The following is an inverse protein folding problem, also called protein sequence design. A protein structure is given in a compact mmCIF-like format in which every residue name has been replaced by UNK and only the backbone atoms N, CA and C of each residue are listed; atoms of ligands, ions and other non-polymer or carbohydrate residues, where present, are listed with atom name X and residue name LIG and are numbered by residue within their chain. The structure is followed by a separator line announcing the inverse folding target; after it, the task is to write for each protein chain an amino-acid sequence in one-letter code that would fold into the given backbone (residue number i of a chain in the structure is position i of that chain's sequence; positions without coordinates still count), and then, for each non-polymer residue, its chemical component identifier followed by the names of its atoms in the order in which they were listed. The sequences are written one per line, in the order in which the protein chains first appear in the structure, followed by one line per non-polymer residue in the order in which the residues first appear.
data_IF_342228301968
#
_entry.id   IF_342228301968
#
_cell.length_a   1.000
_cell.length_b   1.000
_cell.length_c   1.000
_cell.angle_alpha   90.00
_cell.angle_beta   90.00
_cell.angle_gamma   90.00
#
_symmetry.space_group_name_H-M   'P 1'
#
loop_
_entity.id
_entity.type
_entity.pdbx_description
1 polymer ?
#
# COMPACT_ATOMS: atom_id res chain seq x y z
N UNK A 1 2.16 32.37 -1.43
CA UNK A 1 2.22 30.97 -1.87
C UNK A 1 3.81 30.32 -1.81
N UNK A 2 3.15 29.50 -0.73
CA UNK A 2 4.57 28.79 -0.42
C UNK A 2 5.09 27.71 -0.97
N UNK A 3 5.88 28.05 -2.22
CA UNK A 3 6.44 26.75 -3.12
C UNK A 3 7.03 25.55 -1.94
N UNK A 4 6.47 24.83 -1.64
CA UNK A 4 6.69 23.88 -1.10
C UNK A 4 8.17 22.50 -1.87
N UNK A 5 9.35 23.32 -1.85
CA UNK A 5 10.38 22.51 -2.20
C UNK A 5 10.52 21.35 -1.85
N UNK A 6 9.91 20.15 -3.68
CA UNK A 6 9.73 19.12 -3.39
C UNK A 6 10.74 18.19 -2.85
N UNK A 7 10.74 17.35 -2.00
CA UNK A 7 12.04 16.37 -1.82
C UNK A 7 12.93 16.49 -2.52
N UNK A 8 14.21 16.29 -2.24
CA UNK A 8 15.58 16.82 -3.18
C UNK A 8 15.99 15.33 -3.61
N UNK A 9 15.48 14.32 -3.02
CA UNK A 9 15.57 12.62 -3.32
C UNK A 9 14.99 11.84 -1.70
N UNK A 10 15.22 10.37 -2.15
CA UNK A 10 14.44 9.67 -1.65
C UNK A 10 15.67 8.34 -1.29
N UNK A 11 15.93 8.21 0.01
CA UNK A 11 17.29 7.02 -0.37
C UNK A 11 18.03 7.34 -0.38
N UNK A 12 18.50 8.48 -0.28
CA UNK A 12 19.81 9.25 -0.81
C UNK A 12 20.50 8.91 -2.26
N UNK A 13 19.35 8.62 -3.42
CA UNK A 13 19.56 8.58 -4.61
C UNK A 13 19.22 9.90 -4.99
N UNK A 14 20.12 10.20 -6.40
CA UNK A 14 19.37 10.94 -7.57
C UNK A 14 18.13 10.78 -8.23
N UNK A 15 17.18 11.58 -7.87
CA UNK A 15 15.81 11.18 -8.86
C UNK A 15 15.55 12.03 -9.94
N UNK A 16 15.23 11.79 -10.95
CA UNK A 16 14.63 12.04 -12.47
C UNK A 16 13.86 13.39 -11.96
N UNK A 17 13.89 14.13 -12.42
CA UNK A 17 13.58 15.77 -12.44
C UNK A 17 11.67 15.62 -13.24
N UNK A 18 11.55 14.34 -13.99
CA UNK A 18 10.23 14.11 -13.92
C UNK A 18 9.40 13.64 -12.47
N UNK A 19 10.01 12.67 -12.21
CA UNK A 19 9.77 11.79 -10.93
C UNK A 19 9.09 12.84 -9.70
N UNK A 20 9.88 14.03 -9.49
CA UNK A 20 9.21 14.98 -8.56
C UNK A 20 8.34 16.21 -8.97
N UNK A 21 7.70 15.92 -10.21
CA UNK A 21 6.93 16.64 -10.83
C UNK A 21 5.43 15.70 -10.78
N UNK A 22 5.13 14.29 -10.16
CA UNK A 22 4.37 13.67 -9.80
C UNK A 22 4.00 13.38 -8.59
N UNK A 23 4.88 13.58 -7.54
CA UNK A 23 4.29 13.64 -6.11
C UNK A 23 3.33 14.91 -6.08
N UNK A 24 2.04 14.31 -5.21
CA UNK A 24 1.02 15.00 -5.06
C UNK A 24 0.52 14.85 -3.91
N UNK A 25 0.35 15.83 -3.07
CA UNK A 25 -0.15 15.65 -1.57
C UNK A 25 -1.47 14.87 -1.79
N UNK A 26 -1.60 13.64 -0.90
CA UNK A 26 -2.62 12.92 -1.22
C UNK A 26 -3.55 13.50 0.13
N UNK A 27 -5.26 13.06 -0.48
CA UNK A 27 -6.16 13.61 0.85
C UNK A 27 -5.77 13.34 2.01
N UNK A 28 -6.53 14.41 2.80
CA UNK A 28 -6.87 14.04 4.32
C UNK A 28 -7.70 12.46 5.05
N UNK A 29 -7.26 11.65 5.56
CA UNK A 29 -8.39 10.61 5.45
C UNK A 29 -8.74 10.79 6.81
N UNK A 30 -10.19 10.63 7.13
CA UNK A 30 -11.10 10.43 8.46
C UNK A 30 -10.81 9.59 9.18
N UNK A 31 -10.18 9.69 10.09
CA UNK A 31 -10.39 8.69 11.45
C UNK A 31 -11.44 7.84 11.52
N UNK A 32 -11.77 6.53 11.05
CA UNK A 32 -12.32 5.30 11.39
C UNK A 32 -12.37 5.09 12.69
N UNK A 33 -13.25 4.54 13.52
CA UNK A 33 -13.45 3.96 14.52
C UNK A 33 -13.15 2.54 14.09
N UNK A 34 -13.29 1.67 13.09
CA UNK A 34 -12.34 0.56 12.62
C UNK A 34 -10.54 -0.07 12.72
N UNK A 35 -10.57 1.72 12.87
CA UNK A 35 -8.74 1.66 12.86
C UNK A 35 -8.38 1.00 14.24
N UNK A 36 -9.05 1.07 15.49
CA UNK A 36 -9.20 0.46 16.31
C UNK A 36 -9.06 -1.08 16.52
N UNK A 37 -10.61 -1.43 16.16
CA UNK A 37 -10.90 -2.80 15.73
C UNK A 37 -9.21 -3.37 15.20
N UNK A 38 -8.96 -2.91 14.44
CA UNK A 38 -7.76 -3.87 13.82
C UNK A 38 -6.89 -4.58 15.11
N UNK A 39 -6.68 -2.92 15.66
CA UNK A 39 -5.64 -3.26 16.98
C UNK A 39 -5.91 -4.55 17.68
N UNK A 40 -7.50 -4.38 17.90
CA UNK A 40 -7.87 -5.51 19.04
C UNK A 40 -7.41 -6.91 18.39
N UNK A 41 -8.03 -7.06 17.33
CA UNK A 41 -7.21 -8.11 16.42
C UNK A 41 -5.86 -9.03 16.41
N UNK A 42 -5.21 -7.53 16.63
CA UNK A 42 -3.82 -8.12 16.41
C UNK A 42 -3.24 -8.03 17.82
N UNK A 43 -3.92 -7.44 19.27
CA UNK A 43 -3.79 -8.18 20.59
C UNK A 43 -4.36 -9.62 20.63
N UNK A 44 -5.48 -10.05 20.42
CA UNK A 44 -5.96 -10.94 20.61
C UNK A 44 -4.99 -12.01 19.76
N UNK A 45 -4.65 -12.04 18.16
CA UNK A 45 -3.81 -12.86 17.82
C UNK A 45 -2.57 -13.12 18.60
N UNK A 46 -2.04 -12.27 18.86
CA UNK A 46 -0.80 -12.22 19.96
C UNK A 46 -0.56 -12.87 21.02
N UNK A 47 -1.42 -12.59 21.71
CA UNK A 47 -2.09 -13.03 23.10
C UNK A 47 -2.01 -14.64 22.99
N UNK A 48 -2.93 -15.24 21.71
CA UNK A 48 -3.34 -16.42 21.34
C UNK A 48 -1.64 -17.49 21.39
N UNK A 49 -0.77 -16.56 20.92
CA UNK A 49 0.29 -17.69 20.15
C UNK A 49 1.42 -16.80 21.31
N UNK A 50 1.10 -16.32 22.64
CA UNK A 50 2.21 -16.21 23.62
C UNK A 50 3.17 -15.31 23.20
N UNK A 51 2.70 -14.04 22.54
CA UNK A 51 3.89 -13.36 21.64
C UNK A 51 3.73 -11.97 22.69
N UNK A 52 5.08 -11.29 22.76
CA UNK A 52 5.52 -10.66 24.12
C UNK A 52 4.51 -8.79 23.57
N UNK A 53 4.15 -8.97 24.48
CA UNK A 53 3.65 -7.12 24.64
C UNK A 53 4.32 -6.18 24.29
N UNK A 54 5.52 -5.94 24.04
CA UNK A 54 6.46 -5.49 23.31
C UNK A 54 6.39 -5.91 21.71
N UNK A 55 6.36 -6.59 21.13
CA UNK A 55 6.10 -7.02 19.89
C UNK A 55 4.82 -6.94 19.39
N UNK A 56 3.54 -7.37 20.21
CA UNK A 56 2.37 -6.83 20.23
C UNK A 56 2.25 -5.25 20.02
N UNK A 57 2.24 -4.57 21.00
CA UNK A 57 2.81 -3.49 20.66
C UNK A 57 3.31 -2.47 19.60
N UNK A 58 4.37 -3.26 19.20
CA UNK A 58 5.26 -2.89 17.71
C UNK A 58 4.31 -3.36 16.56
N UNK A 59 3.66 -3.99 16.40
CA UNK A 59 2.50 -4.65 15.26
C UNK A 59 0.95 -3.83 15.47
N UNK A 60 0.98 -3.28 16.87
CA UNK A 60 -0.57 -2.38 16.76
C UNK A 60 0.17 -1.15 16.31
N UNK A 61 1.54 -0.88 16.48
CA UNK A 61 2.19 0.74 16.05
C UNK A 61 2.16 0.72 14.41
N UNK A 62 2.55 -0.07 14.34
CA UNK A 62 2.57 -0.24 12.32
C UNK A 62 1.00 -0.42 11.93
N UNK A 63 0.18 -1.12 12.61
CA UNK A 63 -0.80 -0.99 12.19
C UNK A 63 -2.77 0.34 12.39
N UNK A 64 -1.66 1.10 12.93
CA UNK A 64 -2.27 2.56 13.58
C UNK A 64 -2.54 3.11 12.90
N UNK A 65 -2.16 2.96 11.45
CA UNK A 65 -2.34 4.17 10.41
C UNK A 65 -3.86 3.94 10.00
N UNK A 66 -4.07 4.89 8.93
CA UNK A 66 -5.31 5.18 8.38
C UNK A 66 -5.79 3.91 7.31
N UNK A 67 -6.78 4.07 7.59
CA UNK A 67 -8.03 2.83 7.02
C UNK A 67 -7.78 3.06 5.44
N UNK A 68 -7.45 4.11 4.73
CA UNK A 68 -7.91 4.26 3.44
C UNK A 68 -6.53 3.88 2.24
N UNK A 69 -4.99 3.60 3.10
CA UNK A 69 -4.26 2.89 2.05
C UNK A 69 -3.21 1.59 3.29
N UNK A 70 -3.25 0.52 2.67
CA UNK A 70 -2.45 -0.50 3.21
C UNK A 70 -1.34 -1.05 2.53
N UNK A 71 -0.70 -1.42 3.25
CA UNK A 71 0.73 -1.67 2.93
C UNK A 71 0.98 -3.37 3.64
N UNK A 72 1.35 -4.18 2.71
CA UNK A 72 1.30 -5.72 2.94
C UNK A 72 2.57 -5.91 2.90
N UNK A 73 3.60 -6.14 4.17
CA UNK A 73 4.46 -7.02 3.93
C UNK A 73 4.44 -8.29 3.74
N UNK A 74 5.96 -9.33 4.08
CA UNK A 74 5.70 -10.53 4.75
C UNK A 74 5.81 -10.72 5.51
N UNK A 75 6.64 -10.72 6.36
CA UNK A 75 7.09 -11.02 7.69
C UNK A 75 7.42 -9.89 8.36
N UNK A 76 7.56 -10.10 9.70
CA UNK A 76 8.43 -9.33 11.27
C UNK A 76 10.04 -10.09 10.58
N UNK A 77 11.01 -8.85 10.91
CA UNK A 77 12.56 -9.04 10.85
C UNK A 77 13.04 -9.60 11.78
N UNK A 78 13.48 -10.95 11.32
CA UNK A 78 14.43 -11.99 12.69
C UNK A 78 15.08 -11.09 13.95
N UNK A 79 15.38 -9.94 13.43
CA UNK A 79 16.71 -9.44 13.96
C UNK A 79 15.75 -8.11 14.94
N UNK A 80 14.34 -7.84 14.62
CA UNK A 80 13.78 -7.00 15.36
C UNK A 80 13.86 -6.72 17.02
N UNK A 81 14.50 -5.56 17.62
CA UNK A 81 14.60 -5.18 18.89
C UNK A 81 13.73 -4.75 19.26
N UNK A 82 12.39 -5.03 19.95
CA UNK A 82 10.81 -4.81 20.52
C UNK A 82 11.07 -3.95 21.72
N UNK A 83 11.96 -3.75 22.02
CA UNK A 83 11.87 -3.27 23.38
C UNK A 83 12.03 -1.37 23.01
N UNK A 84 12.46 -0.86 21.89
CA UNK A 84 12.83 0.18 21.82
C UNK A 84 11.36 0.77 21.31
N UNK A 85 11.84 2.48 21.19
CA UNK A 85 10.44 3.66 20.82
C UNK A 85 10.30 3.25 19.75
N UNK A 86 9.17 3.26 18.97
CA UNK A 86 8.49 3.21 17.43
C UNK A 86 9.22 4.13 16.20
N UNK A 87 9.39 5.46 16.60
CA UNK A 87 10.62 6.06 15.91
C UNK A 87 12.04 5.33 15.44
N UNK A 88 12.82 4.75 16.94
CA UNK A 88 13.99 3.57 16.90
C UNK A 88 13.36 2.43 16.05
N UNK A 89 12.36 1.98 16.87
CA UNK A 89 12.25 0.48 15.88
C UNK A 89 12.36 0.71 14.79
N UNK A 90 11.65 1.56 13.73
CA UNK A 90 11.68 1.51 12.29
C UNK A 90 12.42 2.03 12.08
N UNK A 91 13.38 3.38 12.06
CA UNK A 91 15.11 3.84 11.91
C UNK A 91 16.03 2.51 12.19
N UNK A 92 15.95 1.44 12.98
CA UNK A 92 16.89 0.32 12.93
C UNK A 92 16.48 -0.57 12.10
N UNK A 93 15.26 -0.91 11.30
CA UNK A 93 15.05 -1.91 10.14
C UNK A 93 15.26 -1.18 9.06
N UNK A 94 16.37 -1.75 8.17
CA UNK A 94 16.38 -1.05 7.02
C UNK A 94 15.09 -1.30 6.28
N UNK A 95 14.39 -2.26 6.17
CA UNK A 95 13.01 -2.00 5.39
C UNK A 95 12.01 -1.11 5.87
N UNK A 96 11.80 -0.89 7.21
CA UNK A 96 10.55 -0.14 7.49
C UNK A 96 11.20 1.27 7.53
N UNK A 97 12.31 1.63 7.77
CA UNK A 97 13.27 2.97 7.32
C UNK A 97 13.04 3.43 6.25
N UNK A 98 13.10 2.87 5.02
CA UNK A 98 12.98 2.74 3.50
C UNK A 98 11.62 3.14 3.35
N UNK A 99 10.72 2.22 4.13
CA UNK A 99 9.03 2.39 4.00
C UNK A 99 8.61 3.62 4.16
N UNK A 100 9.02 4.16 5.33
CA UNK A 100 8.35 5.88 5.47
C UNK A 100 9.39 6.59 4.71
N UNK A 101 10.36 6.70 4.32
CA UNK A 101 11.15 7.11 3.27
C UNK A 101 9.97 7.10 1.80
N UNK A 102 9.80 6.54 1.48
CA UNK A 102 9.02 6.27 0.35
C UNK A 102 7.88 6.97 0.49
N UNK A 103 6.94 6.56 1.59
CA UNK A 103 5.92 7.26 1.90
C UNK A 103 5.74 8.79 1.89
N UNK A 104 7.12 8.99 2.85
CA UNK A 104 7.67 10.37 2.89
C UNK A 104 7.47 11.23 1.53
N UNK A 105 8.21 10.60 0.84
CA UNK A 105 8.29 10.95 -0.69
C UNK A 105 7.41 11.48 -1.48
N UNK A 106 6.43 9.67 -1.75
CA UNK A 106 5.28 9.88 -2.17
C UNK A 106 4.52 10.80 -2.15
N UNK A 107 4.43 11.38 -0.96
CA UNK A 107 3.28 12.00 0.08
C UNK A 107 3.69 13.07 -0.08
N UNK A 108 4.76 14.01 -0.63
CA UNK A 108 5.68 15.63 -0.32
C UNK A 108 5.47 15.77 1.20
N UNK A 109 6.09 14.31 2.31
CA UNK A 109 6.35 14.38 3.65
C UNK A 109 4.28 14.66 4.20
N UNK A 110 3.63 14.86 4.32
CA UNK A 110 2.28 14.60 4.75
C UNK A 110 1.73 13.28 5.41
N UNK A 111 2.34 12.46 4.98
CA UNK A 111 2.28 11.05 5.02
C UNK A 111 3.33 10.33 5.81
N UNK A 112 3.49 9.38 6.21
CA UNK A 112 4.94 8.81 7.16
C UNK A 112 4.25 7.03 7.28
N UNK A 113 5.08 6.29 7.57
CA UNK A 113 4.58 5.20 8.42
C UNK A 113 3.88 5.33 9.84
N UNK A 114 3.61 6.45 10.32
CA UNK A 114 2.90 6.52 11.51
C UNK A 114 1.45 7.04 11.30
N UNK A 115 0.85 7.11 9.96
CA UNK A 115 -0.09 7.45 9.11
C UNK A 115 -0.52 6.25 8.54
N UNK A 116 0.06 5.01 8.10
CA UNK A 116 -0.36 4.40 7.26
C UNK A 116 -0.38 2.97 7.59
N UNK A 117 -1.11 2.44 7.26
CA UNK A 117 -1.20 1.02 8.07
C UNK A 117 -0.54 0.31 7.22
N UNK A 118 0.48 -0.25 8.52
CA UNK A 118 1.11 -1.37 7.70
C UNK A 118 1.03 -3.09 8.24
N UNK A 119 0.80 -4.20 7.36
CA UNK A 119 0.09 -5.12 7.94
C UNK A 119 1.61 -6.57 7.26
N UNK A 120 1.87 -7.65 8.34
CA UNK A 120 2.50 -8.66 7.50
C UNK A 120 1.37 -9.83 7.36
N UNK A 121 1.61 -10.69 6.19
CA UNK A 121 1.20 -11.46 5.95
C UNK A 121 1.50 -12.43 6.44
N UNK A 122 2.38 -12.94 7.35
CA UNK A 122 2.86 -13.63 7.91
C UNK A 122 2.95 -13.19 9.85
N UNK A 123 1.76 -12.80 9.75
CA UNK A 123 2.10 -11.77 11.55
C UNK A 123 2.48 -12.75 12.22
N UNK A 124 3.74 -12.14 13.20
CA UNK A 124 4.28 -12.83 14.24
C UNK A 124 4.86 -14.26 13.87
N UNK A 125 5.32 -14.09 12.66
CA UNK A 125 6.15 -15.52 12.34
C UNK A 125 7.36 -14.88 11.71
N UNK A 126 8.88 -14.54 12.44
CA UNK A 126 9.79 -14.31 11.58
C UNK A 126 10.78 -15.37 10.97
N UNK A 127 10.37 -16.56 11.36
CA UNK A 127 11.24 -17.40 10.68
C UNK A 127 9.87 -18.57 9.69
N UNK A 128 10.74 -19.05 8.50
CA UNK A 128 9.98 -20.05 7.87
C UNK A 128 9.25 -21.16 8.56
N UNK A 129 10.30 -21.54 9.24
CA UNK A 129 9.69 -23.01 10.07
C UNK A 129 9.67 -23.20 11.51
N UNK A 130 9.22 -21.97 11.53
CA UNK A 130 8.14 -21.73 12.39
C UNK A 130 6.99 -22.47 12.64
N UNK A 131 6.22 -23.23 13.59
CA UNK A 131 4.66 -23.47 13.73
C UNK A 131 3.84 -23.04 14.11
N UNK A 132 4.45 -22.12 14.88
CA UNK A 132 3.29 -21.16 15.81
C UNK A 132 3.21 -19.84 15.50
N UNK A 133 2.29 -18.77 14.94
CA UNK A 133 1.07 -19.09 14.54
C UNK A 133 1.28 -20.19 13.17
N UNK A 134 0.21 -20.67 12.44
CA UNK A 134 0.64 -21.34 11.49
C UNK A 134 0.41 -20.41 10.32
N UNK A 135 0.60 -20.79 9.00
CA UNK A 135 0.54 -19.93 8.62
C UNK A 135 -0.88 -19.68 7.95
N UNK A 136 -1.58 -20.25 7.60
CA UNK A 136 -3.32 -20.33 7.41
C UNK A 136 -3.73 -19.95 8.55
N UNK A 137 -3.11 -19.62 10.10
CA UNK A 137 -3.96 -18.58 10.92
C UNK A 137 -3.30 -16.95 10.86
N UNK A 138 -2.34 -16.59 10.05
CA UNK A 138 -1.85 -15.57 9.56
C UNK A 138 -2.88 -15.08 8.70
N UNK A 139 -2.87 -15.83 7.18
CA UNK A 139 -3.91 -15.69 6.22
C UNK A 139 -4.90 -15.08 7.14
N UNK A 140 -5.44 -15.52 7.56
CA UNK A 140 -7.01 -15.29 8.22
C UNK A 140 -6.94 -14.35 9.01
N UNK A 141 -6.35 -14.02 9.66
CA UNK A 141 -5.82 -12.67 10.62
C UNK A 141 -5.71 -11.33 9.83
N UNK A 142 -4.47 -11.95 8.52
CA UNK A 142 -4.59 -10.22 7.23
C UNK A 142 -6.14 -10.38 6.67
N UNK A 143 -6.79 -11.30 6.33
CA UNK A 143 -7.80 -11.16 5.71
C UNK A 143 -9.32 -10.68 6.64
N UNK A 144 -9.55 -10.74 7.82
CA UNK A 144 -10.02 -9.78 8.96
C UNK A 144 -9.66 -8.55 9.04
N UNK A 145 -8.54 -8.34 9.28
CA UNK A 145 -7.76 -7.01 9.11
C UNK A 145 -8.34 -6.38 7.93
N UNK A 146 -8.09 -6.74 6.73
CA UNK A 146 -8.44 -6.17 5.66
C UNK A 146 -10.08 -5.63 5.64
N UNK A 147 -10.77 -6.92 5.99
CA UNK A 147 -12.25 -6.39 5.84
C UNK A 147 -12.31 -5.78 7.09
N UNK A 148 -12.00 -5.26 7.91
CA UNK A 148 -12.18 -4.45 9.17
C UNK A 148 -11.22 -3.19 8.73
N UNK A 149 -10.79 -3.03 8.07
CA UNK A 149 -9.77 -1.50 7.40
C UNK A 149 -10.85 -0.77 6.42
N UNK A 150 -10.80 -2.01 5.49
CA UNK A 150 -11.69 -2.01 3.60
C UNK A 150 -10.78 -0.72 3.08
N UNK A 151 -9.73 -1.16 3.29
CA UNK A 151 -9.09 0.11 2.19
C UNK A 151 -9.27 0.45 1.19
N UNK A 152 -8.66 1.34 0.43
CA UNK A 152 -9.28 2.13 -1.07
C UNK A 152 -7.90 1.44 -2.07
N UNK A 153 -6.74 1.47 -1.32
CA UNK A 153 -5.23 0.88 -1.89
C UNK A 153 -4.45 0.08 -0.70
N UNK A 154 -4.10 -0.63 -2.01
CA UNK A 154 -3.18 -2.09 -1.09
C UNK A 154 -2.22 -2.07 -1.86
N UNK A 155 -0.91 -1.32 -0.89
CA UNK A 155 0.13 -2.21 -1.75
C UNK A 155 1.22 -3.38 -1.49
N UNK A 156 1.09 -4.12 -2.27
CA UNK A 156 0.94 -5.74 -2.26
C UNK A 156 3.05 -5.56 -2.13
N UNK A 157 3.34 -6.11 -1.00
CA UNK A 157 5.04 -6.06 -0.90
C UNK A 157 5.16 -7.52 -0.46
N UNK A 158 4.46 -8.79 -0.55
CA UNK A 158 4.33 -10.06 -0.01
C UNK A 158 4.89 -11.01 -1.23
N UNK A 159 4.65 -11.87 -1.12
CA UNK A 159 5.13 -13.49 -1.87
C UNK A 159 4.78 -14.87 -1.71
N UNK A 160 4.36 -16.04 -2.25
CA UNK A 160 4.14 -17.05 -1.37
C UNK A 160 5.17 -17.77 -1.95
N UNK A 161 6.72 -17.36 -2.13
CA UNK A 161 7.68 -17.84 -2.46
C UNK A 161 8.11 -18.82 -0.98
N UNK A 162 8.03 -18.46 -0.21
CA UNK A 162 8.39 -18.92 1.13
C UNK A 162 6.98 -20.01 1.76
N UNK A 163 6.01 -19.68 1.48
CA UNK A 163 4.71 -20.11 1.87
C UNK A 163 3.55 -20.23 1.05
N UNK A 164 2.85 -21.10 0.69
CA UNK A 164 1.82 -21.01 0.31
C UNK A 164 0.54 -20.65 0.96
N UNK A 165 -0.33 -20.00 0.28
CA UNK A 165 -1.08 -19.10 0.41
C UNK A 165 -2.56 -19.78 0.55
N UNK A 166 -2.91 -20.23 1.29
CA UNK A 166 -4.50 -21.47 1.41
C UNK A 166 -5.96 -20.49 1.33
N UNK A 167 -5.63 -19.42 1.49
CA UNK A 167 -6.73 -18.54 1.38
C UNK A 167 -6.65 -17.50 0.01
N UNK A 168 -7.68 -17.49 -0.55
CA UNK A 168 -7.60 -17.36 -1.70
C UNK A 168 -7.87 -16.09 -1.95
N UNK A 169 -8.81 -14.73 -0.67
CA UNK A 169 -9.05 -13.93 -0.96
C UNK A 169 -7.52 -13.35 -0.51
N UNK A 170 -6.52 -13.64 0.16
CA UNK A 170 -5.67 -12.95 -0.06
C UNK A 170 -4.28 -13.24 -0.51
N UNK A 171 -5.14 -14.28 -1.72
CA UNK A 171 -4.09 -14.39 -2.92
C UNK A 171 -4.37 -12.95 -3.22
N UNK A 172 -5.54 -12.70 -3.82
CA UNK A 172 -5.75 -12.06 -4.65
C UNK A 172 -5.08 -10.33 -4.02
N UNK A 173 -4.56 -10.07 -2.95
CA UNK A 173 -3.67 -9.12 -2.84
C UNK A 173 -1.81 -9.49 -2.94
N UNK A 174 -1.47 -10.36 -3.31
CA UNK A 174 -0.28 -10.98 -3.36
C UNK A 174 0.77 -9.66 -4.17
N UNK A 175 1.86 -9.49 -4.14
CA UNK A 175 3.15 -8.84 -4.34
C UNK A 175 2.92 -9.46 -6.15
N UNK A 176 3.43 -8.52 -7.03
CA UNK A 176 3.79 -8.66 -8.35
C UNK A 176 5.78 -9.51 -8.52
N UNK A 177 6.59 -8.82 -7.56
CA UNK A 177 7.64 -9.18 -8.18
C UNK A 177 8.47 -8.11 -8.99
N UNK A 178 9.65 -8.35 -9.18
CA UNK A 178 10.00 -7.28 -10.06
C UNK A 178 9.45 -7.99 -11.95
N UNK A 179 8.82 -6.79 -12.12
CA UNK A 179 8.62 -7.21 -13.77
C UNK A 179 8.06 -8.10 -13.96
N UNK A 180 6.99 -8.72 -13.24
CA UNK A 180 6.23 -10.02 -13.41
C UNK A 180 4.67 -9.82 -14.27
N UNK A 181 4.01 -8.72 -14.13
CA UNK A 181 2.39 -8.29 -14.18
C UNK A 181 2.04 -7.12 -14.05
N UNK A 182 1.13 -7.05 -14.59
CA UNK A 182 0.57 -5.71 -14.26
C UNK A 182 0.65 -5.23 -12.87
N UNK A 183 1.31 -4.15 -12.74
CA UNK A 183 1.76 -3.68 -11.00
C UNK A 183 0.34 -3.03 -10.51
N UNK A 184 -1.05 -2.87 -11.05
CA UNK A 184 -2.03 -1.86 -10.47
C UNK A 184 -3.13 -2.81 -10.91
N UNK A 185 -4.03 -3.25 -10.79
CA UNK A 185 -5.73 -4.06 -10.36
C UNK A 185 -6.22 -3.40 -9.65
N UNK A 186 -7.84 -3.86 -10.09
CA UNK A 186 -8.78 -3.37 -9.28
C UNK A 186 -9.06 -4.65 -8.87
N UNK A 187 -9.43 -5.32 -7.48
CA UNK A 187 -10.15 -6.26 -6.88
C UNK A 187 -11.22 -6.32 -6.56
N UNK A 188 -12.47 -7.21 -6.30
CA UNK A 188 -13.34 -7.19 -5.87
C UNK A 188 -13.31 -7.78 -4.89
N UNK A 189 -14.08 -7.02 -4.35
CA UNK A 189 -14.31 -7.20 -2.55
C UNK A 189 -15.99 -6.94 -2.09
N UNK A 190 -15.75 -7.48 -0.75
CA UNK A 190 -17.28 -7.46 -0.34
C UNK A 190 -17.57 -5.99 0.19
N UNK A 191 -16.12 -4.76 0.44
CA UNK A 191 -15.95 -3.52 0.24
C UNK A 191 -16.04 -2.92 -0.46
N UNK A 192 -16.17 -3.16 -1.98
CA UNK A 192 -15.83 -2.42 -3.22
C UNK A 192 -14.67 -3.22 -3.91
N UNK A 193 -14.14 -2.48 -4.95
CA UNK A 193 -13.59 -2.89 -5.66
C UNK A 193 -12.04 -2.07 -5.34
N UNK A 194 -10.89 -2.70 -4.31
CA UNK A 194 -9.67 -1.42 -4.08
C UNK A 194 -8.79 -1.69 -5.32
N UNK A 195 -8.09 -1.05 -5.18
CA UNK A 195 -6.63 -0.98 -6.08
C UNK A 195 -5.91 -1.76 -5.63
N UNK A 196 -4.94 -2.74 -5.68
CA UNK A 196 -3.78 -3.31 -5.68
C UNK A 196 -2.72 -2.50 -6.30
N UNK A 197 -1.85 -2.05 -5.74
CA UNK A 197 -0.28 -2.32 -6.13
C UNK A 197 0.28 -3.52 -6.10
N UNK A 198 0.48 -3.98 -7.08
CA UNK A 198 1.29 -5.44 -7.04
C UNK A 198 2.83 -5.37 -7.39
N UNK A 199 3.25 -4.79 -5.95
CA UNK A 199 4.67 -4.26 -5.54
C UNK A 199 5.79 -5.86 -5.56
N UNK A 200 6.96 -5.27 -4.70
CA UNK A 200 7.75 -6.52 -4.78
C UNK A 200 8.59 -5.65 -3.20
N UNK A 201 8.90 -6.98 -2.46
CA UNK A 201 9.35 -6.68 -0.84
C UNK A 201 10.74 -5.59 -0.78
N UNK A 202 10.43 -4.57 0.03
CA UNK A 202 11.41 -3.29 -0.16
C UNK A 202 12.65 -3.87 0.35
N UNK A 203 12.82 -4.95 0.82
CA UNK A 203 14.30 -5.11 1.65
C UNK A 203 14.72 -5.57 -0.14
N UNK A 204 14.22 -5.80 -1.16
CA UNK A 204 14.92 -6.40 -2.18
C UNK A 204 15.47 -5.27 -2.66
N UNK A 205 14.69 -3.86 -3.11
CA UNK A 205 15.58 -2.75 -3.25
C UNK A 205 17.01 -2.68 -2.23
N UNK A 206 16.36 -2.38 -0.85
CA UNK A 206 17.15 -1.67 0.05
C UNK A 206 18.43 -2.51 0.63
N UNK A 207 18.19 -4.02 0.72
CA UNK A 207 18.98 -4.95 1.53
C UNK A 207 19.63 -5.91 0.37
N UNK A 208 18.94 -6.41 -0.43
CA UNK A 208 19.62 -7.13 -1.37
C UNK A 208 20.19 -6.30 -2.42
N UNK A 209 20.11 -5.78 -2.95
CA UNK A 209 20.01 -4.54 -4.70
C UNK A 209 20.52 -3.34 -4.33
N UNK A 210 20.63 -3.09 -3.14
CA UNK A 210 20.70 -1.56 -2.61
C UNK A 210 22.03 -0.91 -3.55
N UNK A 211 23.20 -1.37 -4.59
CA UNK A 211 24.00 -0.30 -5.40
C UNK A 211 23.14 -0.72 -6.76
N UNK A 212 21.43 -1.09 -7.04
CA UNK A 212 20.86 -0.88 -7.99
C UNK A 212 19.93 0.26 -7.95
N UNK A 213 20.13 1.58 -8.29
CA UNK A 213 19.17 2.35 -7.93
C UNK A 213 17.83 2.35 -8.44
N UNK A 214 17.88 1.25 -9.58
CA UNK A 214 16.68 1.61 -10.83
C UNK A 214 15.29 0.39 -9.90
N UNK A 215 16.06 -0.70 -8.72
CA UNK A 215 15.06 -1.32 -7.67
C UNK A 215 14.53 -0.10 -7.23
N UNK A 216 15.25 1.14 -6.63
CA UNK A 216 14.75 1.88 -5.70
C UNK A 216 13.70 2.96 -6.36
N UNK A 217 14.15 3.03 -7.55
CA UNK A 217 13.06 4.39 -8.46
C UNK A 217 11.55 3.09 -8.74
N UNK A 218 11.85 1.91 -9.24
CA UNK A 218 10.84 1.31 -9.32
C UNK A 218 9.61 1.21 -8.49
N UNK A 219 10.42 0.76 -7.09
CA UNK A 219 9.67 0.67 -5.64
C UNK A 219 8.88 2.17 -5.72
N UNK A 220 9.71 3.22 -5.45
CA UNK A 220 9.37 4.47 -5.28
C UNK A 220 7.88 5.07 -5.97
N UNK A 221 8.24 4.50 -7.67
CA UNK A 221 7.19 4.25 -8.30
C UNK A 221 5.73 3.23 -8.29
N UNK A 222 5.69 2.89 -7.67
CA UNK A 222 4.83 1.81 -6.87
C UNK A 222 4.03 2.73 -5.79
N UNK A 223 4.82 3.45 -4.55
CA UNK A 223 4.39 4.41 -4.33
C UNK A 223 3.26 5.49 -4.23
N UNK A 224 4.25 5.78 -5.58
CA UNK A 224 3.91 7.39 -5.79
C UNK A 224 2.19 7.11 -6.85
N UNK A 225 2.24 5.85 -7.11
CA UNK A 225 0.73 5.38 -7.98
C UNK A 225 0.04 4.59 -6.74
N UNK A 226 0.31 4.33 -6.17
CA UNK A 226 -0.27 4.02 -4.85
C UNK A 226 -1.16 5.24 -4.04
N UNK A 227 -0.67 6.26 -3.88
CA UNK A 227 -1.04 7.76 -3.40
C UNK A 227 -1.96 8.25 -3.61
N UNK A 228 -1.68 8.33 -5.04
CA UNK A 228 -2.55 9.17 -6.82
C UNK A 228 -3.76 8.64 -6.84
N UNK A 229 -3.63 7.19 -6.73
CA UNK A 229 -5.03 6.21 -6.82
C UNK A 229 -5.82 6.94 -5.45
N UNK A 230 -5.79 7.33 -4.35
CA UNK A 230 -6.42 7.74 -3.21
C UNK A 230 -7.19 8.84 -3.50
N UNK A 231 -6.98 10.21 -4.65
CA UNK A 231 -6.96 11.21 -5.34
C UNK A 231 -8.30 10.83 -6.33
N UNK A 232 -7.85 9.67 -6.72
CA UNK A 232 -9.08 9.65 -8.27
C UNK A 232 -10.39 9.34 -7.80
N UNK A 233 -10.40 8.51 -6.97
CA UNK A 233 -11.61 7.69 -6.43
C UNK A 233 -11.95 8.79 -5.28
N UNK A 234 -11.83 10.02 -4.49
CA UNK A 234 -12.58 10.98 -3.88
C UNK A 234 -13.20 11.97 -5.34
N UNK A 235 -12.63 11.58 -6.27
CA UNK A 235 -13.68 12.66 -7.79
C UNK A 235 -14.19 11.73 -7.95
N UNK A 236 -13.99 10.48 -8.08
CA UNK A 236 -15.24 9.18 -8.32
C UNK A 236 -16.46 9.43 -7.45
N UNK A 237 -16.04 9.34 -5.94
CA UNK A 237 -17.22 9.36 -5.11
C UNK A 237 -18.12 10.83 -4.91
N UNK A 238 -17.72 11.92 -5.00
CA UNK A 238 -18.17 13.09 -5.69
C UNK A 238 -19.03 13.27 -6.56
N UNK A 239 -18.97 12.83 -7.74
CA UNK A 239 -19.41 12.77 -8.99
C UNK A 239 -20.98 11.63 -8.56
N UNK A 240 -20.69 10.44 -7.86
CA UNK A 240 -22.07 9.02 -7.70
C UNK A 240 -22.61 10.36 -6.40
N UNK A 241 -22.32 11.43 -5.50
CA UNK A 241 -22.97 12.11 -4.88
C UNK A 241 -23.82 13.23 -5.36
N UNK A 242 -23.45 13.49 -6.85
CA UNK A 242 -24.30 14.75 -7.82
C UNK A 242 -25.68 13.84 -8.38
N UNK A 243 -26.69 13.89 -7.60
CA UNK A 243 -28.25 13.36 -7.53
C UNK A 243 -28.50 14.21 -9.14
N UNK A 244 -28.31 13.87 -9.75
CA UNK A 244 -29.26 14.36 -10.78
C UNK A 244 -30.45 15.01 -10.85
N UNK A 245 -31.37 13.99 -10.23
CA UNK A 245 -32.99 14.42 -9.85
C UNK A 245 -33.03 15.70 -8.87
N UNK A 246 -32.32 16.21 -8.39
CA UNK A 246 -32.52 17.46 -8.06
C UNK A 246 -32.12 19.18 -8.64
N UNK A 247 -31.99 18.78 -10.06
CA UNK A 247 -31.59 19.60 -10.58
C UNK A 247 -32.61 20.16 -11.45
N UNK A 248 -33.41 19.43 -12.00
CA UNK A 248 -34.92 19.56 -12.88
C UNK A 248 -35.85 20.23 -12.52
N UNK A 249 -35.95 21.88 -11.81
CA UNK A 249 -36.86 23.10 -11.68
C UNK A 249 -36.58 24.03 -12.64
N UNK A 250 -35.75 24.02 -13.01
CA UNK A 250 -35.90 25.07 -14.28
C UNK A 250 -35.22 24.49 -15.40
N UNK A 251 -36.30 24.52 -16.36
CA UNK A 251 -36.34 25.49 -18.28
C UNK A 251 -37.29 24.25 -19.18
N UNK A 252 -37.97 24.56 -19.79
CA UNK A 252 -38.83 24.21 -20.63
C UNK A 252 -38.70 22.60 -21.53
N UNK A 253 -40.10 21.95 -21.67
CA UNK A 253 -39.98 20.92 -22.56
C UNK A 253 -39.81 20.90 -24.01
N UNK A 254 -38.87 20.48 -24.63
CA UNK A 254 -38.76 19.69 -25.97
C UNK A 254 -38.25 18.43 -26.15
N UNK A 255 -38.46 17.51 -27.13
CA UNK A 255 -37.83 16.02 -26.70
C UNK A 255 -36.98 15.61 -28.26
N UNK A 256 -35.67 14.76 -28.26
CA UNK A 256 -34.87 14.24 -29.08
C UNK A 256 -33.91 13.60 -27.90
N UNK A 257 -34.15 12.09 -28.14
CA UNK A 257 -33.27 11.16 -27.57
C UNK A 257 -31.97 10.82 -27.94
N UNK A 258 -30.69 11.55 -27.50
CA UNK A 258 -29.34 11.01 -27.83
C UNK A 258 -29.19 9.67 -26.56
N UNK A 259 -29.01 8.83 -27.44
CA UNK A 259 -28.12 7.33 -27.16
C UNK A 259 -27.00 7.86 -26.14
N UNK A 260 -27.25 7.78 -25.07
CA UNK A 260 -25.72 8.08 -23.90
C UNK A 260 -25.20 6.49 -23.87
N UNK A 261 -24.12 6.71 -24.75
CA UNK A 261 -22.85 5.12 -24.51
C UNK A 261 -22.27 5.45 -23.39
N UNK A 262 -22.45 4.37 -22.93
CA UNK A 262 -21.93 4.41 -21.40
C UNK A 262 -20.17 3.86 -21.81
N UNK A 263 -19.62 5.23 -21.57
CA UNK A 263 -18.64 5.41 -21.82
C UNK A 263 -17.43 5.13 -20.49
N UNK A 264 -17.05 3.60 -20.06
CA UNK A 264 -16.25 3.75 -19.03
C UNK A 264 -14.97 3.99 -19.15
N UNK A 265 -14.90 5.56 -19.09
CA UNK A 265 -13.86 6.17 -18.58
C UNK A 265 -12.73 5.64 -17.71
N UNK A 266 -11.85 4.66 -17.94
CA UNK A 266 -10.80 3.96 -17.07
C UNK A 266 -9.99 5.07 -17.41
N UNK A 267 -9.33 6.12 -16.68
CA UNK A 267 -8.29 6.78 -16.57
C UNK A 267 -7.32 6.10 -16.61
N UNK A 268 -6.70 5.61 -17.20
CA UNK A 268 -5.43 4.68 -17.31
C UNK A 268 -4.02 5.77 -17.12
N UNK A 269 -3.63 5.73 -15.92
CA UNK A 269 -1.79 6.46 -16.00
C UNK A 269 -1.64 5.37 -16.86
N UNK A 270 -1.23 6.50 -18.07
CA UNK A 270 0.19 5.92 -18.98
C UNK A 270 1.32 5.26 -18.22
N UNK A 271 1.91 4.44 -18.25
CA UNK A 271 3.24 4.43 -17.74
C UNK A 271 4.02 4.80 -18.76
N UNK A 272 4.86 5.73 -17.82
CA UNK A 272 6.12 6.56 -18.53
C UNK A 272 7.11 5.82 -19.21
N UNK A 273 7.15 5.98 -20.38
CA UNK A 273 8.36 4.74 -21.19
C UNK A 273 9.60 4.31 -20.23
N UNK A 274 10.46 5.35 -19.44
CA UNK A 274 11.01 5.44 -18.93
C UNK A 274 10.97 4.20 -17.47
N UNK A 275 9.81 3.68 -17.56
CA UNK A 275 9.50 2.57 -16.59
C UNK A 275 9.40 1.53 -17.10
N UNK A 276 9.25 0.92 -18.32
CA UNK A 276 9.18 0.22 -18.74
C UNK A 276 10.74 -0.63 -19.64
N UNK A 277 12.21 0.38 -19.57
CA UNK A 277 13.29 0.52 -19.26
C UNK A 277 13.69 0.12 -18.17
N UNK A 278 13.10 0.78 -17.40
CA UNK A 278 13.75 -0.18 -15.52
C UNK A 278 13.55 -1.20 -15.23
N UNK A 279 11.79 -1.49 -16.06
CA UNK A 279 11.35 -2.98 -15.66
C UNK A 279 12.18 -3.82 -16.55
N UNK A 280 12.87 -3.90 -17.58
CA UNK A 280 13.58 -4.69 -18.62
C UNK A 280 14.80 -4.88 -17.81
N UNK A 281 15.78 -3.57 -17.44
CA UNK A 281 16.86 -3.82 -16.60
C UNK A 281 16.29 -4.94 -15.37
N UNK A 282 16.08 -4.25 -14.33
CA UNK A 282 15.34 -4.96 -13.87
C UNK A 282 15.20 -6.62 -13.85
N UNK A 283 14.76 -7.31 -14.35
CA UNK A 283 14.26 -8.36 -15.28
C UNK A 283 15.61 -8.76 -15.83
N UNK A 284 16.51 -8.30 -15.93
CA UNK A 284 17.76 -8.74 -16.95
C UNK A 284 18.90 -9.16 -16.08
N UNK A 285 18.49 -8.31 -14.86
CA UNK A 285 19.90 -8.50 -13.40
C UNK A 285 19.18 -9.79 -12.51
N UNK A 286 17.95 -10.28 -13.23
CA UNK A 286 17.62 -11.26 -12.03
C UNK A 286 17.87 -12.65 -12.80
N UNK A 287 18.63 -12.78 -14.38
CA UNK A 287 19.12 -13.86 -15.17
C UNK A 287 20.19 -13.96 -14.84
#
# INVERSE_FOLDING_TARGET
METIDAPLGCLDIPLPRCIRKLVEVPPTPDSLPSDNDVLDLIRKFGRKYDRSENEIRKACDLAAGHSDLVVILERPARTHNYSLGFKEFVANCRTLDALDKFIKFATNKTRSIETVSVFDALSFKPYVNDDRPSNDDCYSLLEEMLKTKKPRVVICCWSERNAACSNDFVRQFKGGGVGRQLFRVNVDTEWGSPVAIRSFHPSTAVCYRKYNPEYQILLLHHFMAAFSDLDLSIATDREHKYNPALALNYLPTSPDPVRVADAEVCHEIEEPPWLEQINTRCRSSIM
#
